data_IF_322578988123
#
_entry.id   IF_322578988123
#
_cell.length_a   1.000
_cell.length_b   1.000
_cell.length_c   1.000
_cell.angle_alpha   90.00
_cell.angle_beta   90.00
_cell.angle_gamma   90.00
#
_symmetry.space_group_name_H-M   'P 1'
#
loop_
_entity.id
_entity.type
_entity.pdbx_description
1 polymer ?
#
# COMPACT_ATOMS: atom_id res chain seq x y z
N UNK A 1 1.69 -21.52 42.49
CA UNK A 1 1.50 -21.99 43.59
C UNK A 1 2.96 -22.67 44.29
N UNK A 2 2.84 -21.95 46.11
CA UNK A 2 4.50 -22.29 46.75
C UNK A 2 3.47 -23.30 47.43
N UNK A 3 4.56 -24.05 48.17
CA UNK A 3 4.77 -25.06 49.75
C UNK A 3 5.52 -24.86 50.31
N UNK A 4 4.84 -23.98 51.61
CA UNK A 4 5.42 -23.22 52.55
C UNK A 4 6.62 -24.07 53.17
N UNK A 5 7.32 -23.87 53.76
CA UNK A 5 8.30 -24.21 54.72
C UNK A 5 7.80 -25.68 55.70
N UNK A 6 8.05 -26.58 55.93
CA UNK A 6 7.15 -27.44 56.73
C UNK A 6 6.09 -27.91 56.53
N UNK A 7 5.27 -28.02 55.14
CA UNK A 7 3.47 -27.92 55.12
C UNK A 7 3.21 -29.36 54.92
N UNK A 8 4.74 -30.56 54.47
CA UNK A 8 4.54 -31.59 54.59
C UNK A 8 5.70 -32.17 55.85
N UNK A 9 4.30 -33.27 56.29
CA UNK A 9 4.89 -34.63 56.92
C UNK A 9 4.93 -35.72 56.88
N UNK A 10 6.43 -36.28 56.72
CA UNK A 10 5.75 -37.77 55.77
C UNK A 10 5.58 -39.09 57.66
N UNK A 11 5.36 -40.33 56.99
CA UNK A 11 4.79 -41.12 58.23
C UNK A 11 6.37 -41.15 59.03
N UNK A 12 7.09 -40.69 59.19
CA UNK A 12 8.43 -41.49 59.81
C UNK A 12 8.78 -39.78 60.70
N UNK A 13 7.83 -38.58 60.53
CA UNK A 13 8.15 -37.67 61.06
C UNK A 13 8.78 -36.69 60.35
N UNK A 14 9.24 -36.36 59.65
CA UNK A 14 10.28 -35.96 58.63
C UNK A 14 9.10 -34.51 57.94
N UNK A 15 9.81 -33.21 58.26
CA UNK A 15 8.81 -32.12 57.96
C UNK A 15 9.55 -31.71 56.84
N UNK A 16 8.96 -31.40 55.25
CA UNK A 16 9.19 -30.75 54.37
C UNK A 16 8.75 -30.22 53.59
N UNK A 17 8.85 -28.75 52.55
CA UNK A 17 11.00 -29.10 52.10
C UNK A 17 11.00 -28.06 53.17
N UNK A 18 12.59 -27.54 53.48
CA UNK A 18 13.13 -27.17 54.24
C UNK A 18 13.14 -25.58 53.94
N UNK A 19 12.67 -25.22 52.89
CA UNK A 19 12.47 -23.81 52.80
C UNK A 19 11.54 -23.93 51.76
N UNK A 20 10.32 -22.51 51.16
CA UNK A 20 10.11 -22.58 50.56
C UNK A 20 10.04 -22.74 49.01
N UNK A 21 8.79 -23.69 48.67
CA UNK A 21 9.49 -24.44 47.55
C UNK A 21 7.97 -23.78 46.41
N UNK A 22 8.32 -22.52 45.32
CA UNK A 22 7.65 -22.10 44.29
C UNK A 22 7.84 -22.72 42.73
N UNK A 23 6.18 -23.07 42.60
CA UNK A 23 6.00 -23.85 41.01
C UNK A 23 6.62 -22.63 40.03
N UNK A 24 7.32 -22.74 39.07
CA UNK A 24 7.16 -21.49 37.96
C UNK A 24 5.97 -21.26 37.20
N UNK A 25 5.56 -20.21 37.28
CA UNK A 25 4.24 -20.10 36.23
C UNK A 25 4.89 -20.46 34.80
N UNK A 26 3.90 -21.36 34.01
CA UNK A 26 3.99 -21.25 32.52
C UNK A 26 2.94 -20.28 31.83
N UNK A 27 3.40 -19.38 30.69
CA UNK A 27 2.72 -18.91 30.07
C UNK A 27 2.53 -20.12 29.00
N UNK A 28 1.38 -20.42 28.64
CA UNK A 28 1.21 -21.13 27.46
C UNK A 28 0.92 -19.72 26.00
N UNK A 29 1.04 -19.21 25.39
CA UNK A 29 1.28 -18.72 24.38
C UNK A 29 0.93 -19.37 22.51
N UNK A 30 -0.94 -19.41 22.31
CA UNK A 30 -0.21 -20.05 21.11
C UNK A 30 -1.27 -19.19 20.27
N UNK A 31 -1.21 -17.84 20.44
CA UNK A 31 -1.18 -16.80 18.95
C UNK A 31 -0.31 -16.56 18.33
N UNK A 32 -0.68 -16.87 17.13
CA UNK A 32 0.79 -16.61 15.74
C UNK A 32 0.87 -15.08 15.25
N UNK A 33 1.52 -14.60 15.26
CA UNK A 33 1.27 -13.30 14.48
C UNK A 33 0.91 -13.13 13.27
N UNK A 34 0.31 -12.06 13.26
CA UNK A 34 -0.77 -11.42 12.03
C UNK A 34 0.39 -10.31 12.10
N UNK A 35 0.19 -10.41 10.71
CA UNK A 35 0.77 -9.22 9.86
C UNK A 35 -0.40 -8.42 8.83
N UNK A 36 -0.12 -7.06 8.63
CA UNK A 36 -0.97 -5.87 8.22
C UNK A 36 0.10 -4.91 7.10
N UNK A 37 0.09 -4.86 5.68
CA UNK A 37 1.06 -4.00 4.89
C UNK A 37 0.16 -2.92 4.72
N UNK A 38 0.16 -1.46 4.74
CA UNK A 38 -0.16 -0.42 4.47
C UNK A 38 0.73 0.49 3.08
N UNK A 39 0.10 0.86 2.66
CA UNK A 39 1.06 1.64 1.89
C UNK A 39 0.80 3.10 1.56
N UNK A 40 1.63 3.76 1.76
CA UNK A 40 0.98 5.37 1.57
C UNK A 40 1.23 5.69 0.69
N UNK A 41 0.20 6.32 -0.29
CA UNK A 41 -0.07 6.32 -1.56
C UNK A 41 0.66 7.63 -2.30
N UNK A 42 1.28 8.64 -1.68
CA UNK A 42 2.08 9.65 -2.32
C UNK A 42 3.34 9.15 -3.05
N UNK A 43 3.07 8.83 -4.09
CA UNK A 43 4.69 8.34 -4.91
C UNK A 43 4.56 9.18 -6.30
N UNK A 44 5.45 10.12 -6.78
CA UNK A 44 5.99 9.77 -8.18
C UNK A 44 7.56 9.88 -8.16
N UNK A 45 8.10 10.16 -9.48
CA UNK A 45 9.90 10.34 -9.50
C UNK A 45 10.63 10.41 -8.59
N UNK A 46 10.32 12.25 -8.10
CA UNK A 46 10.89 12.82 -6.79
C UNK A 46 10.26 12.21 -5.48
N UNK A 47 9.16 11.53 -5.03
CA UNK A 47 8.59 10.79 -3.80
C UNK A 47 8.66 9.26 -4.33
N UNK A 48 9.79 8.27 -3.74
CA UNK A 48 9.39 6.88 -3.60
C UNK A 48 8.20 6.52 -2.65
N UNK A 49 7.14 5.63 -2.61
CA UNK A 49 6.51 5.33 -1.67
C UNK A 49 7.13 4.77 -0.36
N UNK A 50 5.91 4.50 0.66
CA UNK A 50 6.54 3.82 1.93
C UNK A 50 5.27 3.05 2.24
N UNK A 51 5.94 1.94 2.99
CA UNK A 51 5.31 1.00 3.75
C UNK A 51 5.06 0.91 4.84
N UNK A 52 4.14 0.98 5.06
CA UNK A 52 3.77 0.76 7.01
C UNK A 52 3.38 -0.96 7.45
N UNK A 53 4.06 -1.82 8.00
CA UNK A 53 4.16 -2.67 8.22
C UNK A 53 3.76 -2.56 9.68
N UNK A 54 2.32 -4.05 10.20
CA UNK A 54 1.86 -3.63 11.57
C UNK A 54 1.58 -5.11 11.83
N UNK A 55 2.22 -5.48 13.44
CA UNK A 55 1.96 -6.80 13.81
C UNK A 55 1.12 -7.02 14.64
N UNK A 56 0.17 -8.31 15.36
CA UNK A 56 -0.99 -8.05 16.19
C UNK A 56 0.05 -8.06 17.52
N UNK A 57 1.22 -8.70 17.54
CA UNK A 57 1.85 -8.21 18.84
C UNK A 57 3.39 -7.95 18.38
N UNK A 58 4.21 -8.08 19.57
CA UNK A 58 5.73 -7.77 19.43
C UNK A 58 6.53 -8.62 18.32
N UNK A 59 6.78 -8.73 17.46
CA UNK A 59 7.74 -10.08 16.92
C UNK A 59 9.26 -9.59 16.92
N UNK A 60 10.32 -10.66 16.11
CA UNK A 60 12.08 -10.41 16.47
C UNK A 60 12.09 -11.23 14.78
N UNK A 61 13.18 -11.06 14.85
CA UNK A 61 13.69 -11.27 13.44
C UNK A 61 13.34 -10.37 12.04
N UNK A 62 12.37 -9.68 12.37
CA UNK A 62 12.17 -8.69 11.34
C UNK A 62 13.66 -8.16 10.58
N UNK A 63 14.31 -8.30 9.26
CA UNK A 63 15.25 -7.45 9.52
C UNK A 63 14.71 -7.14 7.37
N UNK A 64 15.55 -6.12 6.71
CA UNK A 64 15.47 -5.88 5.61
C UNK A 64 15.10 -7.13 4.34
N UNK A 65 15.84 -7.96 4.73
CA UNK A 65 16.20 -9.85 4.06
C UNK A 65 14.57 -10.69 4.25
N UNK A 66 13.84 -10.46 5.11
CA UNK A 66 12.15 -11.22 5.19
C UNK A 66 11.84 -10.07 4.33
N UNK A 67 11.43 -9.46 3.74
CA UNK A 67 10.86 -8.86 2.97
C UNK A 67 10.76 -9.33 1.35
N UNK A 68 9.85 -9.26 0.49
CA UNK A 68 9.65 -9.66 -0.60
C UNK A 68 9.18 -8.72 -1.48
N UNK A 69 9.43 -8.16 -2.61
CA UNK A 69 9.21 -7.50 -3.44
C UNK A 69 8.87 -7.43 -4.99
N UNK A 70 7.87 -7.08 -5.52
CA UNK A 70 7.48 -7.54 -6.88
C UNK A 70 7.02 -5.99 -7.13
N UNK A 71 6.89 -5.82 -8.92
CA UNK A 71 6.52 -5.01 -10.10
C UNK A 71 7.16 -4.61 -10.43
N UNK A 72 7.34 -3.28 -11.53
CA UNK A 72 7.65 -2.98 -12.64
C UNK A 72 8.45 -1.83 -12.49
N UNK A 73 9.13 -1.30 -11.62
CA UNK A 73 10.18 -0.29 -11.16
C UNK A 73 11.17 -0.73 -10.39
N UNK A 74 11.88 -0.64 -10.97
CA UNK A 74 13.65 -0.84 -10.70
C UNK A 74 14.49 0.45 -9.84
N UNK A 75 15.47 -0.18 -10.12
CA UNK A 75 16.66 0.56 -9.24
C UNK A 75 16.32 0.67 -7.65
N UNK A 76 14.91 0.61 -7.02
CA UNK A 76 14.55 0.85 -5.64
C UNK A 76 15.42 0.41 -4.58
N UNK A 77 15.87 1.68 -3.73
CA UNK A 77 16.43 1.07 -2.36
C UNK A 77 15.70 0.71 -0.66
N UNK A 78 15.59 0.01 -0.47
CA UNK A 78 14.66 -0.25 0.48
C UNK A 78 15.55 0.01 1.59
N UNK A 79 14.67 0.60 3.08
CA UNK A 79 14.78 0.86 4.08
C UNK A 79 14.20 0.33 4.69
N UNK A 80 14.43 0.27 6.42
CA UNK A 80 13.69 -0.44 7.25
C UNK A 80 14.20 0.50 8.28
N UNK A 81 13.03 1.19 8.97
CA UNK A 81 12.75 1.88 10.45
C UNK A 81 11.63 1.30 11.31
N UNK A 82 12.29 1.09 12.89
CA UNK A 82 11.21 0.78 13.25
C UNK A 82 10.36 1.95 14.19
N UNK A 83 9.11 1.46 13.95
CA UNK A 83 8.22 2.95 14.32
C UNK A 83 8.08 2.56 15.92
N UNK A 84 7.61 1.72 16.53
CA UNK A 84 7.49 0.96 17.32
C UNK A 84 7.90 -0.38 17.77
N UNK A 85 8.60 -1.00 18.63
CA UNK A 85 9.26 -2.05 19.40
C UNK A 85 8.93 -3.08 18.98
N UNK A 86 9.30 -3.62 17.94
CA UNK A 86 8.53 -5.44 17.53
C UNK A 86 6.92 -5.25 17.00
N UNK A 87 6.20 -3.72 16.93
CA UNK A 87 5.02 -3.82 16.28
C UNK A 87 5.06 -3.29 15.20
N UNK A 88 5.93 -2.26 14.98
CA UNK A 88 5.09 -1.27 13.90
C UNK A 88 6.47 -0.99 13.16
N UNK A 89 6.49 -1.14 12.12
CA UNK A 89 7.71 -0.58 11.19
C UNK A 89 7.41 0.28 9.76
N UNK A 90 8.43 1.03 9.23
CA UNK A 90 8.54 1.81 8.18
C UNK A 90 9.44 1.06 6.78
N UNK A 91 8.99 0.56 5.88
CA UNK A 91 9.57 0.29 5.03
C UNK A 91 9.47 1.74 3.99
N UNK A 92 10.51 2.15 3.63
CA UNK A 92 11.02 3.36 2.75
C UNK A 92 11.32 3.02 1.61
N UNK A 93 11.20 3.53 0.32
CA UNK A 93 11.86 3.20 -1.01
C UNK A 93 12.31 4.62 -1.46
N UNK A 94 14.02 4.45 -2.08
CA UNK A 94 13.83 5.61 -3.08
C UNK A 94 14.71 5.16 -4.15
N UNK A 95 14.83 6.34 -4.78
CA UNK A 95 15.68 5.71 -6.30
C UNK A 95 14.95 4.72 -7.16
N UNK A 96 13.66 4.42 -6.99
CA UNK A 96 12.59 4.13 -7.64
C UNK A 96 12.56 4.99 -9.18
N UNK A 97 12.85 3.98 -10.43
CA UNK A 97 12.08 4.09 -11.64
C UNK A 97 10.75 4.39 -11.56
N UNK A 98 9.89 5.03 -12.56
CA UNK A 98 8.45 5.01 -12.92
C UNK A 98 8.04 3.27 -13.15
N UNK A 99 7.10 3.19 -12.46
CA UNK A 99 6.31 1.60 -12.71
C UNK A 99 5.67 1.48 -11.55
N UNK A 100 5.81 0.10 -11.31
CA UNK A 100 4.95 -0.05 -9.97
C UNK A 100 5.81 -0.80 -8.90
N UNK A 101 5.39 -1.01 -7.33
CA UNK A 101 6.02 -1.16 -6.42
C UNK A 101 4.76 -1.94 -5.85
N UNK A 102 5.08 -3.35 -4.74
CA UNK A 102 4.17 -3.78 -3.94
C UNK A 102 5.56 -4.38 -3.01
N UNK A 103 5.03 -4.66 -1.77
CA UNK A 103 6.03 -5.30 -0.37
C UNK A 103 5.21 -6.51 0.13
N UNK A 104 6.25 -7.24 0.14
CA UNK A 104 5.52 -8.71 0.73
C UNK A 104 6.04 -9.35 1.91
N UNK A 105 5.70 -10.11 2.44
CA UNK A 105 6.33 -11.46 3.67
C UNK A 105 6.06 -12.26 3.46
N UNK A 106 7.07 -12.98 3.70
CA UNK A 106 6.55 -14.74 3.43
C UNK A 106 6.15 -15.03 4.56
N UNK A 107 5.50 -16.50 4.75
CA UNK A 107 5.30 -17.55 5.94
C UNK A 107 6.20 -17.36 6.39
N UNK A 108 5.88 -17.48 8.19
CA UNK A 108 6.80 -17.40 8.74
C UNK A 108 8.21 -17.27 9.21
N UNK A 109 7.98 -15.68 8.66
CA UNK A 109 9.37 -14.63 8.92
C UNK A 109 10.01 -14.23 10.39
N UNK A 110 8.62 -13.83 10.74
CA UNK A 110 9.09 -13.78 12.13
C UNK A 110 8.46 -14.55 13.31
N UNK A 111 9.12 -14.43 14.89
CA UNK A 111 8.70 -14.83 15.65
C UNK A 111 8.63 -14.03 16.84
N UNK A 112 7.46 -14.44 17.42
CA UNK A 112 6.50 -13.65 18.80
C UNK A 112 7.63 -14.22 20.15
N UNK A 113 7.47 -13.35 21.25
CA UNK A 113 7.99 -13.72 22.86
C UNK A 113 7.37 -15.01 23.17
N UNK A 114 6.46 -15.50 22.89
CA UNK A 114 5.67 -17.20 22.87
C UNK A 114 7.10 -18.01 21.80
N UNK A 115 8.13 -17.50 21.29
CA UNK A 115 7.95 -18.69 20.43
C UNK A 115 7.59 -19.11 19.18
N UNK A 116 6.20 -18.81 19.02
CA UNK A 116 5.50 -18.33 17.58
C UNK A 116 5.87 -18.16 16.38
N UNK A 117 5.93 -19.15 15.11
CA UNK A 117 6.08 -18.36 13.94
C UNK A 117 4.86 -17.66 13.22
N UNK A 118 5.14 -16.74 12.49
CA UNK A 118 4.47 -16.31 11.93
C UNK A 118 4.83 -14.79 10.55
N UNK A 119 4.04 -14.96 10.00
CA UNK A 119 2.61 -15.15 9.71
C UNK A 119 2.14 -16.32 9.41
N UNK A 120 0.82 -16.86 9.17
CA UNK A 120 0.98 -18.33 9.24
C UNK A 120 0.46 -18.33 7.47
N UNK A 121 0.17 -17.27 6.51
CA UNK A 121 0.37 -17.02 5.34
C UNK A 121 1.01 -15.55 4.71
N UNK A 122 1.70 -16.10 3.80
CA UNK A 122 2.40 -14.64 3.30
C UNK A 122 1.21 -13.62 2.70
N UNK A 123 1.72 -12.51 3.00
CA UNK A 123 0.82 -11.42 2.64
C UNK A 123 1.70 -10.21 1.94
N UNK A 124 0.86 -10.20 1.56
CA UNK A 124 1.23 -8.86 -0.07
C UNK A 124 0.59 -7.84 -0.14
N UNK A 125 1.47 -6.64 0.45
CA UNK A 125 0.47 -5.00 0.18
C UNK A 125 -0.40 -4.60 -1.15
N UNK A 126 -0.93 -3.76 -1.19
CA UNK A 126 -1.38 -3.19 -2.53
C UNK A 126 -0.19 -2.45 -3.38
N UNK A 127 -0.61 -2.93 -4.67
CA UNK A 127 0.15 -2.20 -5.97
C UNK A 127 0.28 -0.77 -5.84
N UNK A 128 1.59 -0.08 -5.82
CA UNK A 128 1.59 1.20 -5.50
C UNK A 128 2.40 1.74 -6.80
N UNK A 129 1.61 2.55 -7.55
CA UNK A 129 1.97 3.02 -8.37
C UNK A 129 3.09 4.64 -8.56
N UNK A 130 4.48 4.75 -9.17
CA UNK A 130 4.98 5.54 -9.23
C UNK A 130 5.04 6.27 -10.63
N UNK A 131 4.29 6.86 -10.40
CA UNK A 131 4.19 8.44 -11.79
C UNK A 131 5.69 9.30 -12.03
N UNK A 132 6.23 9.63 -13.63
CA UNK A 132 6.46 10.78 -13.32
C UNK A 132 5.68 11.51 -13.39
N UNK A 133 5.50 12.41 -12.19
CA UNK A 133 5.22 13.51 -11.85
C UNK A 133 5.46 14.97 -12.59
N UNK A 134 5.20 14.95 -14.38
CA UNK A 134 5.58 15.98 -14.95
C UNK A 134 5.16 17.20 -14.02
N UNK A 135 6.27 17.65 -13.24
CA UNK A 135 6.17 18.92 -12.48
C UNK A 135 5.36 20.01 -12.73
N UNK A 136 3.71 19.61 -11.97
CA UNK A 136 2.71 20.66 -12.34
C UNK A 136 3.20 22.04 -11.56
N UNK A 137 4.26 23.03 -12.44
CA UNK A 137 4.39 24.02 -12.52
C UNK A 137 2.82 24.58 -12.50
N UNK A 138 1.73 24.62 -11.58
CA UNK A 138 0.77 25.58 -11.35
C UNK A 138 2.17 27.17 -11.66
N UNK A 139 1.92 27.75 -12.46
CA UNK A 139 2.29 29.24 -12.39
C UNK A 139 1.25 29.79 -11.86
N UNK A 140 1.51 30.18 -11.06
CA UNK A 140 0.26 31.00 -10.26
C UNK A 140 0.71 32.56 -11.35
N UNK A 141 -0.10 32.65 -12.22
CA UNK A 141 0.07 33.45 -13.30
C UNK A 141 -0.77 34.91 -11.74
N UNK A 142 -0.29 35.76 -11.30
CA UNK A 142 -0.27 36.56 -10.76
C UNK A 142 -1.17 37.52 -11.38
N UNK A 143 -2.09 37.48 -11.31
CA UNK A 143 -3.17 38.40 -11.04
C UNK A 143 -2.63 39.93 -11.33
N UNK A 144 -1.37 40.37 -11.68
CA UNK A 144 -1.40 42.03 -11.83
C UNK A 144 -2.74 42.99 -11.98
N UNK A 145 -2.80 43.33 -10.43
CA UNK A 145 -4.41 44.43 -10.08
C UNK A 145 -4.20 45.42 -11.11
N UNK A 146 -4.94 45.53 -12.14
CA UNK A 146 -4.67 47.32 -12.87
C UNK A 146 -4.95 48.33 -12.30
N UNK A 147 -3.44 49.16 -11.53
CA UNK A 147 -3.96 50.05 -11.56
C UNK A 147 -4.77 51.00 -12.38
N UNK A 148 -5.79 51.50 -11.72
CA UNK A 148 -6.82 52.62 -12.57
C UNK A 148 -6.17 53.44 -12.76
N UNK A 149 -5.27 54.43 -13.58
CA UNK A 149 -4.65 55.91 -13.97
C UNK A 149 -6.14 56.81 -14.66
N UNK A 150 -6.84 57.10 -14.22
CA UNK A 150 -7.44 57.86 -15.08
C UNK A 150 -6.45 59.28 -15.52
N UNK A 151 -7.05 59.44 -17.28
CA UNK A 151 -6.92 60.33 -17.72
C UNK A 151 -7.42 60.59 -19.18
N UNK A 152 -8.39 61.55 -19.36
CA UNK A 152 -9.66 61.79 -20.49
C UNK A 152 -8.33 61.93 -21.63
N UNK A 153 -8.85 61.47 -22.90
CA UNK A 153 -9.28 62.34 -24.04
C UNK A 153 -7.95 62.36 -25.21
N UNK A 154 -8.18 61.58 -26.14
CA UNK A 154 -8.65 63.07 -27.48
C UNK A 154 -8.46 61.69 -28.55
N UNK A 155 -9.31 61.47 -29.55
CA UNK A 155 -9.13 61.35 -30.87
C UNK A 155 -8.13 61.27 -31.72
N UNK A 156 -7.51 60.77 -32.94
CA UNK A 156 -7.08 61.22 -33.96
C UNK A 156 -6.50 60.40 -35.06
N UNK A 157 -6.96 60.26 -36.49
CA UNK A 157 -6.76 59.69 -37.66
C UNK A 157 -6.20 58.11 -38.00
N UNK A 158 -6.90 57.33 -38.42
CA UNK A 158 -6.87 56.44 -39.44
C UNK A 158 -5.95 56.30 -40.48
N UNK A 159 -5.68 54.76 -40.68
CA UNK A 159 -5.43 54.32 -41.95
C UNK A 159 -5.36 53.17 -42.09
N UNK A 160 -6.64 52.89 -43.54
CA UNK A 160 -6.46 51.41 -44.44
C UNK A 160 -5.58 50.35 -44.03
N UNK A 161 -5.67 48.97 -44.18
CA UNK A 161 -5.88 47.90 -44.21
C UNK A 161 -5.98 46.95 -43.52
N UNK A 162 -6.83 45.75 -43.96
CA UNK A 162 -6.71 44.49 -43.23
C UNK A 162 -6.67 43.85 -45.11
N UNK A 163 -4.98 42.88 -44.46
CA UNK A 163 -4.58 41.63 -45.46
C UNK A 163 -4.88 40.61 -44.19
N UNK A 164 -5.92 39.58 -45.39
CA UNK A 164 -5.97 38.42 -44.58
C UNK A 164 -4.42 37.40 -44.36
N UNK A 165 -4.61 36.96 -43.13
CA UNK A 165 -3.27 36.34 -43.17
C UNK A 165 -3.80 34.56 -42.64
N UNK A 166 -4.26 33.50 -43.73
CA UNK A 166 -4.94 31.82 -43.53
C UNK A 166 -4.39 31.32 -41.99
N UNK A 167 -5.07 30.96 -41.31
CA UNK A 167 -4.67 29.94 -40.34
C UNK A 167 -5.72 28.83 -41.26
N UNK A 168 -4.78 27.25 -41.35
CA UNK A 168 -5.25 26.41 -42.11
C UNK A 168 -6.20 25.56 -41.56
N UNK A 169 -7.19 25.32 -41.95
CA UNK A 169 -8.62 24.17 -41.48
C UNK A 169 -8.34 23.62 -40.10
N UNK A 170 -8.96 23.92 -39.37
CA UNK A 170 -9.99 23.07 -38.51
C UNK A 170 -11.50 21.87 -38.87
N UNK A 171 -11.05 20.71 -38.27
CA UNK A 171 -11.70 20.44 -38.26
C UNK A 171 -12.61 20.19 -37.39
N UNK A 172 -14.22 20.10 -37.45
CA UNK A 172 -15.32 20.46 -36.55
C UNK A 172 -15.35 19.80 -35.61
N UNK A 173 -15.69 19.90 -34.39
CA UNK A 173 -16.18 19.85 -33.14
C UNK A 173 -17.52 20.05 -33.02
N UNK A 174 -18.54 19.22 -33.70
CA UNK A 174 -19.72 19.61 -33.21
C UNK A 174 -20.42 18.86 -31.55
N UNK A 175 -20.47 19.57 -30.84
CA UNK A 175 -21.19 19.63 -29.48
C UNK A 175 -22.76 19.09 -29.38
N UNK A 176 -23.11 17.61 -29.66
CA UNK A 176 -24.68 17.06 -28.90
C UNK A 176 -24.43 16.74 -27.86
N UNK A 177 -25.14 17.17 -26.77
CA UNK A 177 -25.47 17.00 -25.36
C UNK A 177 -25.78 15.27 -25.01
N UNK A 178 -25.61 15.25 -23.56
CA UNK A 178 -25.82 14.45 -22.44
C UNK A 178 -24.99 13.31 -22.43
N UNK A 179 -24.66 13.43 -20.89
CA UNK A 179 -24.41 11.75 -20.38
C UNK A 179 -23.07 11.96 -19.30
N UNK A 180 -23.41 11.87 -18.19
CA UNK A 180 -22.56 11.77 -16.99
C UNK A 180 -22.66 9.89 -17.38
N UNK A 181 -20.92 9.42 -17.38
CA UNK A 181 -20.38 8.11 -17.06
C UNK A 181 -19.76 7.89 -17.19
N UNK A 182 -19.73 7.08 -15.46
CA UNK A 182 -18.55 7.06 -15.23
C UNK A 182 -17.68 5.56 -16.31
N UNK A 183 -16.00 5.77 -16.25
CA UNK A 183 -15.31 4.77 -16.72
C UNK A 183 -14.34 4.23 -15.47
N UNK A 184 -15.07 3.39 -14.63
CA UNK A 184 -14.58 2.26 -13.91
C UNK A 184 -13.50 1.21 -14.17
N UNK A 185 -12.22 1.49 -14.28
CA UNK A 185 -11.53 0.31 -14.44
C UNK A 185 -11.71 -1.17 -13.64
N UNK A 186 -12.10 -1.76 -14.28
CA UNK A 186 -12.02 -3.35 -13.31
C UNK A 186 -11.19 -4.33 -13.84
N UNK A 187 -10.64 -4.91 -13.33
CA UNK A 187 -9.27 -5.96 -13.97
C UNK A 187 -9.87 -7.22 -14.13
N UNK A 188 -8.65 -8.34 -14.74
CA UNK A 188 -9.28 -9.48 -14.75
C UNK A 188 -10.34 -10.61 -15.13
N UNK A 189 -9.59 -11.31 -16.35
CA UNK A 189 -9.24 -12.58 -15.95
C UNK A 189 -8.69 -12.97 -17.41
N UNK A 190 -7.79 -13.85 -17.61
CA UNK A 190 -6.97 -14.66 -17.32
C UNK A 190 -6.95 -15.81 -18.05
N UNK A 191 -6.22 -16.19 -19.45
CA UNK A 191 -6.12 -17.73 -19.46
C UNK A 191 -6.22 -18.88 -19.81
N UNK A 192 -6.52 -19.01 -21.11
CA UNK A 192 -6.37 -20.56 -21.57
C UNK A 192 -6.37 -21.99 -20.52
N UNK A 193 -7.77 -22.63 -21.06
CA UNK A 193 -6.94 -24.08 -21.39
C UNK A 193 -8.35 -25.05 -20.97
N UNK A 194 -8.18 -26.10 -21.85
CA UNK A 194 -8.71 -27.15 -21.58
C UNK A 194 -10.42 -27.45 -21.97
N UNK A 195 -10.34 -28.38 -22.46
CA UNK A 195 -11.16 -29.72 -22.90
C UNK A 195 -12.80 -30.31 -23.38
N UNK A 196 -12.62 -31.14 -24.44
CA UNK A 196 -13.71 -31.81 -24.39
C UNK A 196 -15.07 -31.36 -25.12
N UNK A 197 -14.97 -31.71 -26.17
CA UNK A 197 -15.79 -32.15 -27.36
C UNK A 197 -16.66 -33.44 -26.80
N UNK A 198 -17.97 -33.36 -25.86
CA UNK A 198 -18.70 -34.34 -26.55
C UNK A 198 -20.46 -33.95 -25.69
N UNK A 199 -21.28 -34.36 -26.79
CA UNK A 199 -22.65 -34.63 -26.07
C UNK A 199 -23.31 -33.85 -26.14
N UNK A 200 -24.60 -33.96 -26.90
CA UNK A 200 -25.68 -34.88 -27.19
C UNK A 200 -27.48 -33.84 -26.34
N UNK A 201 -28.35 -33.60 -26.90
CA UNK A 201 -29.45 -33.96 -27.50
C UNK A 201 -30.37 -33.45 -26.47
N UNK A 202 -32.06 -32.98 -26.73
CA UNK A 202 -32.74 -33.04 -26.41
C UNK A 202 -33.23 -31.67 -25.79
N UNK A 203 -34.47 -30.69 -25.35
CA UNK A 203 -35.90 -31.54 -25.66
C UNK A 203 -36.60 -30.41 -26.63
N UNK A 204 -37.56 -30.85 -27.63
CA UNK A 204 -38.86 -30.41 -27.97
C UNK A 204 -39.37 -29.61 -26.85
N UNK A 205 -40.39 -28.42 -27.02
CA UNK A 205 -41.78 -29.00 -26.78
C UNK A 205 -42.48 -26.94 -26.69
N UNK A 206 -42.71 -26.40 -27.47
CA UNK A 206 -45.00 -25.96 -27.51
C UNK A 206 -45.08 -25.55 -28.65
N UNK A 207 -45.51 -25.94 -29.42
CA UNK A 207 -47.48 -25.80 -29.13
C UNK A 207 -48.14 -24.53 -30.42
#
# INVERSE_FOLDING_TARGET
MVLESGALTDVAGNTGPMVDVSSPTVKVDDQLPRVTISADARSNASVSPSFTVTFSEQVTGLTLDTFTHSGSATGCVFTLTELSAGVSFRVATSGCSVGTVSLGIPPSSVTDPGGNLGPTTGIESASVIIDAASGSTTTGGGMARPRVIAKQGTTTRGATTMKAVSFGVAKAFKNADVGLAALAATSAALMLGRSLAASKKLAATRR
#
